data_IF_940300804342
#
_entry.id   IF_940300804342
#
_cell.length_a   1.000
_cell.length_b   1.000
_cell.length_c   1.000
_cell.angle_alpha   90.00
_cell.angle_beta   90.00
_cell.angle_gamma   90.00
#
_symmetry.space_group_name_H-M   'P 1'
#
loop_
_entity.id
_entity.type
_entity.pdbx_description
1 polymer ?
#
# COMPACT_ATOMS: atom_id res chain seq x y z
N UNK A 1 20.26 6.97 8.36
CA UNK A 1 20.46 5.84 7.31
C UNK A 1 20.38 4.76 7.83
N UNK A 2 19.08 3.47 7.18
CA UNK A 2 18.51 2.50 7.71
C UNK A 2 19.80 1.24 8.31
N UNK A 3 20.20 0.91 9.25
CA UNK A 3 20.90 -0.19 9.17
C UNK A 3 20.54 -2.02 8.92
N UNK A 4 19.80 -2.02 7.99
CA UNK A 4 19.46 -2.95 7.22
C UNK A 4 20.00 -2.77 6.08
N UNK A 5 20.29 -4.46 5.68
CA UNK A 5 20.53 -4.63 4.35
C UNK A 5 19.46 -3.96 3.64
N UNK A 6 19.99 -3.48 2.08
CA UNK A 6 18.88 -3.13 1.20
C UNK A 6 18.17 -4.26 0.27
N UNK A 7 16.84 -4.15 0.17
CA UNK A 7 16.37 -5.02 -0.86
C UNK A 7 16.10 -4.64 -2.10
N UNK A 8 16.13 -5.99 -3.35
CA UNK A 8 15.80 -5.29 -4.42
C UNK A 8 14.89 -3.99 -5.02
N UNK A 9 13.81 -4.07 -4.13
CA UNK A 9 13.07 -3.10 -4.34
C UNK A 9 12.99 -1.92 -3.68
N UNK A 10 14.19 -1.72 -3.32
CA UNK A 10 14.56 -0.10 -2.42
C UNK A 10 14.96 0.58 -3.11
N UNK A 11 14.66 2.24 -3.58
CA UNK A 11 14.85 2.87 -4.20
C UNK A 11 16.23 3.08 -4.31
N UNK A 12 17.03 3.80 -5.25
CA UNK A 12 18.47 4.26 -5.33
C UNK A 12 18.25 5.43 -5.12
N UNK A 13 19.30 5.73 -4.97
CA UNK A 13 19.68 7.74 -4.18
C UNK A 13 18.79 8.60 -5.59
N UNK A 14 19.53 7.96 -6.68
CA UNK A 14 18.96 9.17 -7.63
C UNK A 14 17.27 8.93 -7.64
N UNK A 15 16.63 7.48 -7.98
CA UNK A 15 15.34 7.40 -7.77
C UNK A 15 14.02 8.29 -6.71
N UNK A 16 15.05 8.65 -5.34
CA UNK A 16 14.76 8.98 -4.25
C UNK A 16 14.77 10.58 -3.90
N UNK A 17 15.84 11.00 -5.06
CA UNK A 17 16.17 12.43 -4.97
C UNK A 17 14.90 12.81 -5.83
N UNK A 18 13.91 12.49 -6.95
CA UNK A 18 13.39 12.55 -7.59
C UNK A 18 11.60 12.47 -6.87
N UNK A 19 11.48 11.61 -5.95
CA UNK A 19 10.13 11.16 -5.27
C UNK A 19 10.22 12.20 -4.06
N UNK A 20 11.15 12.03 -3.39
CA UNK A 20 11.86 13.14 -2.17
C UNK A 20 10.48 14.40 -2.51
N UNK A 21 11.08 15.61 -2.93
CA UNK A 21 9.92 16.54 -3.24
C UNK A 21 8.25 16.04 -3.26
N UNK A 22 8.03 15.16 -3.80
CA UNK A 22 6.34 14.69 -4.12
C UNK A 22 5.58 14.22 -2.89
N UNK A 23 6.78 13.83 -1.94
CA UNK A 23 6.34 13.12 -0.48
C UNK A 23 6.23 14.00 0.77
N UNK A 24 5.31 14.74 0.78
CA UNK A 24 4.82 15.47 1.97
C UNK A 24 5.75 15.54 2.99
N UNK A 25 6.33 16.48 3.76
CA UNK A 25 7.09 16.56 4.97
C UNK A 25 6.52 16.54 6.03
N UNK A 26 6.86 15.78 6.90
CA UNK A 26 6.54 15.79 8.50
C UNK A 26 5.76 17.90 8.99
N UNK A 27 4.53 17.31 9.27
CA UNK A 27 3.74 18.59 9.88
C UNK A 27 4.76 19.16 10.50
N UNK A 28 4.77 20.42 11.11
CA UNK A 28 5.13 20.96 12.29
C UNK A 28 4.32 20.65 13.57
N UNK A 29 5.13 20.85 14.71
CA UNK A 29 3.79 20.79 16.04
C UNK A 29 3.73 19.55 16.04
N UNK A 30 3.69 18.33 15.43
CA UNK A 30 3.22 16.63 15.95
C UNK A 30 4.26 16.11 16.61
N UNK A 31 3.61 14.79 16.65
CA UNK A 31 4.87 14.05 17.48
C UNK A 31 6.00 13.88 16.15
N UNK A 32 7.04 13.79 16.69
CA UNK A 32 8.88 13.98 15.71
C UNK A 32 7.92 12.32 14.98
N UNK A 33 8.34 12.34 13.75
CA UNK A 33 7.90 10.88 12.36
C UNK A 33 9.26 10.47 13.27
N UNK A 34 8.88 9.05 13.48
CA UNK A 34 10.68 8.50 14.20
C UNK A 34 10.93 7.73 12.75
N UNK A 35 10.13 7.34 11.76
CA UNK A 35 10.38 6.66 10.49
C UNK A 35 11.16 7.48 9.33
N UNK A 36 12.12 7.76 8.72
CA UNK A 36 12.18 7.92 7.52
C UNK A 36 11.50 8.03 6.50
N UNK A 37 11.05 9.07 5.74
CA UNK A 37 9.82 8.93 4.65
C UNK A 37 10.77 7.88 3.34
N UNK A 38 11.45 7.71 3.46
CA UNK A 38 12.36 7.21 2.47
C UNK A 38 12.30 5.61 2.61
N UNK A 39 12.51 5.19 4.09
CA UNK A 39 12.32 3.81 4.51
C UNK A 39 10.42 3.47 4.35
N UNK A 40 9.70 4.79 4.81
CA UNK A 40 8.31 4.45 4.55
C UNK A 40 7.78 3.51 3.20
N UNK A 41 8.67 4.41 1.88
CA UNK A 41 8.65 4.45 0.68
C UNK A 41 8.69 2.85 -0.03
N UNK A 42 10.59 2.59 0.59
CA UNK A 42 11.15 1.45 0.20
C UNK A 42 10.37 0.00 1.13
N UNK A 43 9.59 0.41 1.87
CA UNK A 43 8.59 -0.48 2.68
C UNK A 43 7.35 -0.82 1.92
N UNK A 44 6.60 0.04 1.52
CA UNK A 44 5.46 0.28 0.57
C UNK A 44 5.67 -0.60 -0.89
N UNK A 45 6.99 -0.18 -1.44
CA UNK A 45 7.73 -0.94 -2.51
C UNK A 45 7.55 -2.66 -2.35
N UNK A 46 8.26 -2.63 -1.42
CA UNK A 46 8.34 -3.80 -0.90
C UNK A 46 7.10 -4.87 -1.32
N UNK A 47 6.27 -4.58 -0.87
CA UNK A 47 5.18 -4.94 -0.58
C UNK A 47 3.89 -5.19 -1.82
N UNK A 48 4.50 -3.98 -2.34
CA UNK A 48 3.49 -3.91 -3.53
C UNK A 48 4.61 -5.09 -4.97
N UNK A 49 5.43 -4.74 -4.81
CA UNK A 49 6.79 -5.88 -5.62
C UNK A 49 6.16 -6.97 -5.46
N UNK A 50 6.55 -7.38 -3.57
CA UNK A 50 5.97 -8.89 -3.93
C UNK A 50 5.32 -9.93 -3.28
N UNK A 51 3.95 -8.89 -3.53
CA UNK A 51 2.75 -8.97 -3.63
C UNK A 51 2.16 -9.75 -2.26
N UNK A 52 3.09 -9.31 -1.25
CA UNK A 52 2.65 -9.86 0.06
C UNK A 52 1.56 -9.06 1.23
N UNK A 53 1.29 -10.08 2.40
CA UNK A 53 0.27 -8.80 3.40
C UNK A 53 1.02 -8.66 3.73
N UNK A 54 0.46 -6.99 4.25
CA UNK A 54 0.74 -6.14 4.87
C UNK A 54 1.55 -6.66 6.65
N UNK A 55 0.92 -7.55 7.06
CA UNK A 55 1.26 -8.06 8.25
C UNK A 55 2.01 -9.51 7.97
N UNK A 56 2.69 -9.50 7.08
CA UNK A 56 3.56 -10.61 6.73
C UNK A 56 5.23 -10.23 6.32
N UNK A 57 4.92 -8.60 6.33
CA UNK A 57 6.22 -7.61 6.44
C UNK A 57 7.38 -8.47 7.02
N UNK A 58 8.29 -7.83 6.09
CA UNK A 58 9.65 -8.74 7.07
C UNK A 58 10.15 -7.56 8.97
N UNK A 59 10.35 -8.21 9.30
CA UNK A 59 10.47 -7.28 10.91
C UNK A 59 12.13 -5.64 11.07
N UNK A 60 12.67 -6.21 10.49
CA UNK A 60 13.92 -5.27 9.64
C UNK A 60 13.02 -3.94 8.73
N UNK A 61 12.06 -4.31 8.08
CA UNK A 61 11.51 -3.07 7.52
C UNK A 61 10.10 -2.24 8.58
N UNK A 62 10.13 -0.88 8.46
CA UNK A 62 8.83 -0.10 9.32
C UNK A 62 7.31 -1.08 9.60
N UNK A 63 7.02 -0.94 10.88
CA UNK A 63 5.98 -1.69 11.33
C UNK A 63 4.77 -1.39 10.30
N UNK A 64 4.25 -2.13 9.97
CA UNK A 64 3.01 -2.64 9.04
C UNK A 64 2.15 -1.63 9.15
N UNK A 65 1.94 -1.29 10.71
CA UNK A 65 0.73 -0.19 10.63
C UNK A 65 1.18 0.80 10.34
N UNK A 66 2.50 1.76 10.22
CA UNK A 66 3.01 2.57 10.20
C UNK A 66 2.91 2.72 8.48
N UNK A 67 3.84 1.53 7.66
CA UNK A 67 3.36 1.57 6.46
C UNK A 67 1.95 1.73 6.05
N UNK A 68 1.16 1.14 6.10
CA UNK A 68 -0.23 0.89 5.45
C UNK A 68 -0.79 2.29 5.98
N UNK A 69 -0.70 2.96 7.09
CA UNK A 69 -1.40 4.03 7.31
C UNK A 69 -0.67 5.19 6.43
N UNK A 70 0.63 5.33 6.11
CA UNK A 70 1.16 6.63 5.24
C UNK A 70 0.43 6.13 3.55
N UNK A 71 0.34 4.56 3.32
CA UNK A 71 -0.14 4.47 1.96
C UNK A 71 -1.03 4.90 1.60
N UNK A 72 -1.71 4.19 2.89
CA UNK A 72 -3.15 5.01 2.54
C UNK A 72 -3.90 6.44 2.46
N UNK A 73 -2.96 7.12 3.62
CA UNK A 73 -2.79 8.81 3.78
C UNK A 73 -2.30 9.08 1.86
N UNK A 74 -1.50 8.67 1.39
CA UNK A 74 -0.58 9.40 0.38
C UNK A 74 -1.50 8.71 -0.90
N UNK A 75 -2.54 7.92 -1.17
CA UNK A 75 -3.30 7.10 -2.16
C UNK A 75 -4.31 8.42 -1.75
N UNK A 76 -4.81 8.70 -1.20
CA UNK A 76 -5.77 10.01 -0.53
C UNK A 76 -5.44 11.24 -1.26
N UNK A 77 -4.15 11.58 -1.10
CA UNK A 77 -3.85 12.78 -1.31
C UNK A 77 -3.22 12.97 -2.60
N UNK A 78 -3.32 11.74 -3.92
CA UNK A 78 -2.89 11.48 -4.63
C UNK A 78 -0.88 11.88 -4.69
N UNK A 79 -0.61 10.92 -4.20
CA UNK A 79 0.86 11.40 -4.23
C UNK A 79 1.51 10.10 -5.10
N UNK A 80 0.89 8.79 -5.26
CA UNK A 80 1.14 7.83 -5.97
C UNK A 80 1.11 8.31 -7.44
N UNK A 81 0.29 8.49 -7.66
CA UNK A 81 -0.07 8.83 -9.14
C UNK A 81 1.31 10.10 -9.85
N UNK A 82 1.55 10.89 -8.92
CA UNK A 82 2.09 11.75 -8.88
C UNK A 82 3.76 11.34 -8.97
N UNK A 83 4.07 10.15 -8.59
CA UNK A 83 5.48 9.80 -7.87
C UNK A 83 5.66 8.68 -9.48
N UNK A 84 4.50 8.08 -10.10
CA UNK A 84 4.43 6.76 -11.25
C UNK A 84 4.71 8.46 -12.14
N UNK A 85 3.70 9.37 -12.50
CA UNK A 85 4.30 10.37 -13.67
C UNK A 85 5.11 10.81 -13.59
N UNK A 86 6.09 11.57 -12.30
CA UNK A 86 7.45 11.86 -12.60
C UNK A 86 8.58 10.61 -12.86
N UNK A 87 8.64 9.42 -12.46
CA UNK A 87 9.57 8.46 -12.48
C UNK A 87 9.14 8.29 -14.34
N UNK A 88 8.24 7.99 -14.49
CA UNK A 88 7.78 8.22 -16.17
C UNK A 88 8.33 8.80 -16.98
N UNK A 89 8.02 10.04 -16.49
CA UNK A 89 8.56 11.72 -17.40
C UNK A 89 10.26 11.38 -16.75
N UNK A 90 10.90 10.93 -16.12
CA UNK A 90 12.51 10.79 -15.95
C UNK A 90 12.75 9.78 -17.26
N UNK A 91 11.88 8.68 -17.10
CA UNK A 91 12.47 7.41 -18.37
C UNK A 91 12.44 7.84 -19.88
N UNK A 92 11.79 8.41 -19.99
CA UNK A 92 11.22 9.20 -21.61
C UNK A 92 12.26 10.10 -22.02
N UNK A 93 12.58 10.80 -20.91
CA UNK A 93 13.70 11.97 -20.96
C UNK A 93 14.81 11.22 -21.20
N UNK A 94 15.53 10.33 -20.44
CA UNK A 94 16.75 9.45 -20.39
C UNK A 94 16.62 8.61 -21.82
N UNK A 95 15.60 7.53 -22.42
CA UNK A 95 15.39 7.19 -23.98
C UNK A 95 15.81 8.05 -24.71
N UNK A 96 15.13 9.02 -24.95
CA UNK A 96 15.10 9.90 -26.09
C UNK A 96 14.39 9.50 -27.47
N UNK A 97 14.14 7.78 -27.02
CA UNK A 97 13.95 6.70 -28.00
C UNK A 97 13.20 5.81 -27.39
N UNK A 98 11.89 5.42 -27.90
CA UNK A 98 11.49 4.37 -27.49
C UNK A 98 11.39 4.09 -26.03
N UNK A 99 9.60 3.83 -25.24
CA UNK A 99 9.68 3.08 -24.27
C UNK A 99 9.54 2.09 -23.90
N UNK A 100 10.45 1.95 -22.96
CA UNK A 100 10.35 0.44 -22.04
C UNK A 100 9.66 0.87 -20.70
N UNK A 101 7.98 0.09 -21.03
CA UNK A 101 7.34 0.26 -19.99
C UNK A 101 7.55 -0.82 -18.57
N UNK A 102 8.47 -0.98 -17.52
CA UNK A 102 8.86 -1.45 -16.66
C UNK A 102 7.91 -1.37 -15.14
N UNK A 103 7.00 -0.25 -15.78
CA UNK A 103 6.33 0.56 -14.35
C UNK A 103 4.90 -0.12 -15.01
N UNK A 104 4.95 -1.66 -15.79
CA UNK A 104 3.13 -2.21 -16.42
C UNK A 104 2.94 -3.40 -15.60
N UNK A 105 3.47 -3.53 -14.16
CA UNK A 105 3.35 -4.38 -13.29
C UNK A 105 2.66 -4.23 -12.28
N UNK A 106 2.01 -2.85 -12.19
CA UNK A 106 0.97 -2.60 -11.40
C UNK A 106 -0.79 -2.62 -12.46
N UNK A 107 -0.32 -3.61 -12.77
CA UNK A 107 -1.90 -3.90 -13.54
C UNK A 107 -2.96 -4.05 -12.35
N UNK A 108 -3.88 -3.95 -12.00
CA UNK A 108 -5.05 -4.11 -11.67
C UNK A 108 -5.41 -5.37 -11.61
N UNK A 109 -4.97 -6.15 -10.33
CA UNK A 109 -5.29 -7.27 -9.88
C UNK A 109 -6.17 -6.57 -8.17
N UNK A 110 -7.41 -5.84 -9.30
CA UNK A 110 -8.66 -6.52 -8.23
C UNK A 110 -8.96 -8.08 -7.50
N UNK A 111 -8.00 -8.31 -6.35
CA UNK A 111 -8.38 -9.41 -6.00
C UNK A 111 -9.91 -9.46 -5.72
N UNK A 112 -11.03 -10.14 -6.61
CA UNK A 112 -11.53 -10.94 -6.74
C UNK A 112 -11.81 -11.49 -5.19
N UNK A 113 -12.22 -11.21 -4.60
CA UNK A 113 -12.68 -11.69 -3.19
C UNK A 113 -13.64 -12.90 -4.04
N UNK A 114 -13.10 -14.03 -3.92
CA UNK A 114 -14.15 -15.07 -3.99
C UNK A 114 -15.34 -14.78 -2.68
N UNK A 115 -16.27 -14.91 -3.53
CA UNK A 115 -17.88 -15.51 -3.15
C UNK A 115 -17.35 -16.59 -2.19
N UNK A 116 -17.96 -16.58 -1.09
CA UNK A 116 -17.74 -17.88 -0.20
C UNK A 116 -19.50 -17.92 -0.64
N UNK A 117 -19.87 -18.82 -1.84
CA UNK A 117 -20.16 -19.41 -2.09
C UNK A 117 -20.98 -20.38 -0.32
N UNK A 118 -21.76 -19.85 0.29
CA UNK A 118 -22.46 -20.97 1.28
C UNK A 118 -23.87 -21.03 0.67
N UNK A 119 -23.94 -22.87 0.04
CA UNK A 119 -24.81 -23.11 -0.34
C UNK A 119 -26.57 -22.31 0.18
N UNK A 120 -27.19 -21.56 -0.79
CA UNK A 120 -28.46 -20.82 -0.21
C UNK A 120 -28.85 -22.09 0.67
N UNK A 121 -29.72 -22.81 1.56
CA UNK A 121 -30.72 -23.18 1.94
C UNK A 121 -31.88 -22.81 2.52
N UNK A 122 -32.74 -21.85 1.74
CA UNK A 122 -34.02 -20.93 1.92
C UNK A 122 -34.98 -21.80 2.67
N UNK A 123 -35.77 -21.21 3.62
CA UNK A 123 -37.24 -21.76 3.86
C UNK A 123 -37.47 -21.33 5.74
N UNK A 124 -38.47 -20.29 5.51
CA UNK A 124 -38.74 -20.07 6.60
C UNK A 124 -40.14 -20.71 7.38
N UNK A 125 -40.11 -20.04 8.67
CA UNK A 125 -41.76 -20.05 9.57
C UNK A 125 -41.75 -19.37 10.46
N UNK A 126 -42.94 -18.57 10.42
CA UNK A 126 -42.97 -17.55 11.52
C UNK A 126 -43.87 -18.73 12.32
N UNK A 127 -43.70 -18.79 13.75
CA UNK A 127 -45.13 -19.06 14.71
C UNK A 127 -44.99 -17.84 15.96
N UNK A 128 -46.04 -17.20 15.72
CA UNK A 128 -46.33 -16.54 17.33
C UNK A 128 -46.97 -16.92 18.30
N UNK A 129 -47.23 -16.80 19.01
CA UNK A 129 -47.84 -16.78 20.36
C UNK A 129 -47.82 -18.04 21.70
N UNK A 130 -48.12 -17.78 22.85
CA UNK A 130 -48.66 -19.16 23.31
C UNK A 130 -47.61 -18.68 24.81
N UNK A 131 -48.87 -18.37 25.89
CA UNK A 131 -48.64 -18.01 27.32
C UNK A 131 -48.57 -19.43 28.40
N UNK A 132 -47.81 -19.14 29.15
CA UNK A 132 -48.31 -19.24 30.72
C UNK A 132 -47.08 -19.64 31.50
N UNK A 133 -46.85 -18.86 32.30
CA UNK A 133 -47.19 -19.06 34.02
C UNK A 133 -46.10 -19.82 34.91
N UNK A 134 -45.83 -19.51 36.03
CA UNK A 134 -44.77 -20.13 37.09
C UNK A 134 -43.17 -20.27 37.16
N UNK A 135 -42.97 -19.72 38.66
CA UNK A 135 -43.12 -19.64 39.86
C UNK A 135 -42.23 -18.68 40.45
#
# INVERSE_FOLDING_TARGET
>A
MSSRRSYPSDLSDAEWALLEPLIPAPKPGGRPAKVPRREIVNAILYVLENGIKWRAMPHDLPHWSTVYHYFRKWQKEGIWEKAVQALARQDREREGRQASPSALVMDSQSVKTTEKGGPEGTTGRKRSRGESAKS
#
